data_IF_132000300957
#
_entry.id   IF_132000300957
#
_cell.length_a   1.000
_cell.length_b   1.000
_cell.length_c   1.000
_cell.angle_alpha   90.00
_cell.angle_beta   90.00
_cell.angle_gamma   90.00
#
_symmetry.space_group_name_H-M   'P 1'
#
loop_
_entity.id
_entity.type
_entity.pdbx_description
1 polymer ?
#
# COMPACT_ATOMS: atom_id res chain seq x y z
N UNK A 1 20.28 10.82 10.83
CA UNK A 1 19.60 10.88 9.76
C UNK A 1 19.35 9.96 9.40
N UNK A 2 17.80 9.29 9.12
CA UNK A 2 17.54 8.32 8.33
C UNK A 2 17.36 8.31 7.09
N UNK A 3 17.70 7.25 6.65
CA UNK A 3 17.55 7.35 4.98
C UNK A 3 16.88 6.05 4.39
N UNK A 4 16.13 6.70 3.08
CA UNK A 4 15.24 5.73 2.72
C UNK A 4 15.33 5.13 1.57
N UNK A 5 14.89 3.63 1.32
CA UNK A 5 15.68 3.47 -0.33
C UNK A 5 14.06 3.00 -1.03
N UNK A 6 13.62 4.66 -1.72
CA UNK A 6 12.74 4.87 -2.70
C UNK A 6 12.38 4.43 -3.92
N UNK A 7 11.87 3.01 -4.42
CA UNK A 7 11.76 2.79 -6.00
C UNK A 7 10.43 3.35 -6.74
N UNK A 8 11.31 4.23 -7.99
CA UNK A 8 10.18 4.74 -8.33
C UNK A 8 9.41 3.51 -9.19
N UNK A 9 7.87 4.28 -9.19
CA UNK A 9 7.49 3.49 -9.92
C UNK A 9 6.75 3.51 -11.25
N UNK A 10 6.36 2.36 -12.04
CA UNK A 10 6.14 2.42 -13.30
C UNK A 10 4.89 3.32 -13.70
N UNK A 11 4.70 3.89 -15.10
CA UNK A 11 3.99 4.72 -15.40
C UNK A 11 2.58 4.05 -15.04
N UNK A 12 1.73 4.67 -14.25
CA UNK A 12 0.34 4.60 -13.97
C UNK A 12 -0.59 5.28 -14.15
N UNK A 13 -1.93 5.74 -14.29
CA UNK A 13 -3.00 6.59 -14.87
C UNK A 13 -3.60 7.47 -14.17
N UNK A 14 -3.76 6.18 -12.62
CA UNK A 14 -3.11 7.70 -11.10
C UNK A 14 -2.17 8.79 -11.07
N UNK A 15 -0.75 7.98 -11.46
CA UNK A 15 -0.13 8.93 -11.33
C UNK A 15 0.13 9.60 -12.45
N UNK A 16 -0.43 9.52 -13.66
CA UNK A 16 -0.52 10.48 -14.63
C UNK A 16 -1.33 11.74 -14.27
N UNK A 17 -2.89 11.49 -13.73
CA UNK A 17 -3.87 12.11 -13.36
C UNK A 17 -3.39 12.88 -12.36
N UNK A 18 -2.69 12.49 -11.41
CA UNK A 18 -1.83 13.40 -10.51
C UNK A 18 -0.85 14.85 -11.35
N UNK A 19 0.06 14.10 -12.71
CA UNK A 19 0.84 15.23 -12.94
C UNK A 19 0.33 15.55 -13.62
N UNK A 20 -0.85 15.62 -14.33
CA UNK A 20 -1.56 16.66 -15.07
C UNK A 20 -2.47 18.07 -13.73
N UNK A 21 -2.84 17.29 -12.68
CA UNK A 21 -3.19 18.19 -11.93
C UNK A 21 -1.68 19.16 -11.46
N UNK A 22 -0.78 18.81 -11.66
CA UNK A 22 -0.01 19.75 -10.96
C UNK A 22 0.84 20.72 -12.23
N UNK A 23 -0.01 20.83 -13.55
CA UNK A 23 0.54 21.32 -14.63
C UNK A 23 1.45 20.29 -15.58
N UNK A 24 1.05 19.35 -15.68
CA UNK A 24 1.62 18.36 -16.84
C UNK A 24 0.68 18.61 -18.01
N UNK A 25 0.98 19.00 -19.22
CA UNK A 25 0.20 19.38 -20.43
C UNK A 25 0.23 18.24 -21.29
N UNK A 26 1.66 17.46 -21.18
CA UNK A 26 1.35 16.16 -22.29
C UNK A 26 0.45 14.98 -22.13
N UNK A 27 0.55 14.21 -23.65
CA UNK A 27 -0.10 13.10 -23.53
C UNK A 27 0.17 12.17 -22.42
N UNK A 28 -0.66 10.83 -22.49
CA UNK A 28 -0.24 10.06 -21.93
C UNK A 28 0.97 8.88 -22.23
N UNK A 29 0.60 9.42 -23.83
CA UNK A 29 2.45 8.73 -24.35
C UNK A 29 3.44 9.57 -24.31
N UNK A 30 3.61 10.80 -23.79
CA UNK A 30 4.48 11.84 -23.35
C UNK A 30 5.33 11.58 -21.81
N UNK A 31 3.74 10.93 -21.15
CA UNK A 31 4.46 10.69 -19.53
C UNK A 31 4.48 9.49 -19.84
N UNK A 32 4.39 8.51 -19.99
CA UNK A 32 5.11 7.01 -20.13
C UNK A 32 6.27 7.18 -20.80
N UNK A 33 6.75 7.69 -21.63
CA UNK A 33 8.12 8.04 -22.08
C UNK A 33 9.19 8.71 -21.67
N UNK A 34 8.40 9.71 -20.44
CA UNK A 34 9.07 10.09 -19.83
C UNK A 34 9.41 9.64 -18.62
N UNK A 35 8.32 8.75 -17.94
CA UNK A 35 8.40 8.28 -16.78
C UNK A 35 9.56 6.67 -17.09
N UNK A 36 9.54 6.42 -18.42
CA UNK A 36 10.12 4.71 -18.60
C UNK A 36 11.78 5.19 -18.33
N UNK A 37 12.13 6.38 -18.32
CA UNK A 37 13.61 6.53 -18.23
C UNK A 37 13.53 6.51 -16.58
N UNK A 38 13.07 6.75 -15.79
CA UNK A 38 13.24 6.24 -14.13
C UNK A 38 12.94 5.69 -13.76
N UNK A 39 11.68 4.36 -14.11
CA UNK A 39 11.01 3.66 -13.72
C UNK A 39 12.32 2.64 -13.19
N UNK A 40 12.01 1.96 -11.73
CA UNK A 40 12.56 1.34 -11.30
C UNK A 40 13.93 1.39 -10.54
N UNK A 41 14.14 2.66 -10.84
CA UNK A 41 15.40 3.56 -10.41
C UNK A 41 15.39 3.38 -8.82
N UNK A 42 16.02 3.35 -8.35
CA UNK A 42 16.50 3.65 -6.68
C UNK A 42 16.86 4.71 -6.53
N UNK A 43 15.88 5.55 -5.37
CA UNK A 43 16.37 7.27 -5.12
C UNK A 43 16.93 6.86 -3.35
N UNK A 44 18.08 7.42 -3.28
CA UNK A 44 18.16 7.85 -1.78
C UNK A 44 18.22 8.75 -0.50
N UNK A 45 16.99 8.55 -0.06
CA UNK A 45 16.27 10.50 -0.03
C UNK A 45 16.46 10.39 1.73
N UNK A 46 17.62 11.03 2.22
CA UNK A 46 17.59 11.25 3.83
C UNK A 46 17.06 12.13 4.39
N UNK A 47 16.72 12.09 5.61
CA UNK A 47 15.77 12.96 5.95
C UNK A 47 14.81 12.25 7.70
N UNK A 48 14.11 12.89 8.77
CA UNK A 48 13.09 12.46 9.15
C UNK A 48 11.59 12.35 8.62
N UNK A 49 11.51 11.12 7.88
CA UNK A 49 9.77 10.86 7.12
C UNK A 49 9.19 9.75 7.49
N UNK A 50 9.31 9.32 8.78
CA UNK A 50 8.21 8.44 9.60
C UNK A 50 8.74 7.35 9.39
N UNK A 51 8.53 6.32 9.87
CA UNK A 51 8.77 4.59 10.03
C UNK A 51 8.91 4.51 8.39
N UNK A 52 10.34 3.74 8.34
CA UNK A 52 10.34 2.26 7.73
C UNK A 52 10.00 1.83 7.33
N UNK A 53 9.55 1.27 6.11
CA UNK A 53 8.69 -0.26 6.00
C UNK A 53 9.87 -0.45 6.17
N UNK A 54 9.67 -1.83 6.92
CA UNK A 54 9.92 -3.21 7.72
C UNK A 54 10.43 -4.44 6.76
N UNK A 55 10.34 -4.43 5.35
CA UNK A 55 10.53 -5.20 4.54
C UNK A 55 11.67 -4.53 3.20
N UNK A 56 11.77 -3.29 3.35
CA UNK A 56 12.64 -2.61 2.16
C UNK A 56 13.15 -1.62 2.33
N UNK A 57 12.90 -0.44 3.71
CA UNK A 57 13.56 0.32 4.18
C UNK A 57 13.40 1.21 3.12
N UNK A 58 11.98 1.41 2.35
CA UNK A 58 11.47 2.88 1.52
C UNK A 58 10.43 3.25 2.89
N UNK A 59 9.60 4.05 2.38
CA UNK A 59 8.65 4.88 3.40
C UNK A 59 7.25 4.10 3.58
N UNK A 60 7.38 3.63 4.99
CA UNK A 60 5.91 2.92 5.73
C UNK A 60 5.08 3.83 5.44
N UNK A 61 4.63 3.91 4.75
CA UNK A 61 2.90 4.64 4.41
C UNK A 61 1.89 3.98 5.24
N UNK A 62 1.88 2.26 5.16
CA UNK A 62 0.85 2.12 5.83
C UNK A 62 1.24 1.43 6.92
N UNK A 63 0.25 0.95 7.78
CA UNK A 63 0.13 0.09 9.07
C UNK A 63 -0.58 -1.31 8.60
N UNK A 64 -0.13 -2.44 9.34
CA UNK A 64 -1.31 -3.52 9.07
C UNK A 64 -2.16 -3.66 10.11
N UNK A 65 -3.15 -3.45 9.73
CA UNK A 65 -4.35 -3.23 10.06
C UNK A 65 -5.41 -5.00 10.71
N UNK A 66 -4.51 -5.84 10.81
CA UNK A 66 -4.61 -7.05 11.03
C UNK A 66 -4.74 -7.06 11.99
N UNK A 67 -5.94 -7.75 13.14
CA UNK A 67 -6.41 -7.68 14.68
C UNK A 67 -4.99 -8.84 15.00
N UNK A 68 -4.47 -8.77 16.28
CA UNK A 68 -4.16 -9.60 17.11
C UNK A 68 -4.45 -9.99 17.95
N UNK A 69 -5.56 -9.69 18.23
CA UNK A 69 -6.56 -9.77 19.81
C UNK A 69 -6.44 -8.46 20.71
N UNK A 70 -7.64 -8.35 21.70
CA UNK A 70 -7.40 -7.28 22.95
C UNK A 70 -7.92 -6.36 22.22
N UNK A 71 -8.50 -5.93 21.27
CA UNK A 71 -8.55 -4.85 20.32
C UNK A 71 -7.56 -3.69 19.48
N UNK A 72 -6.32 -4.68 19.80
CA UNK A 72 -4.96 -3.91 18.36
C UNK A 72 -4.98 -4.98 17.41
N UNK A 73 -4.00 -3.93 16.97
CA UNK A 73 -3.58 -3.88 15.69
C UNK A 73 -1.88 -4.62 15.11
N UNK A 74 -1.76 -5.17 13.82
CA UNK A 74 -0.21 -5.54 13.86
C UNK A 74 0.75 -4.40 13.77
N UNK A 75 0.20 -3.32 13.14
CA UNK A 75 0.71 -2.01 12.89
C UNK A 75 2.47 -2.09 12.40
N UNK A 76 2.62 -3.34 11.90
CA UNK A 76 4.11 -3.21 10.82
C UNK A 76 4.09 -2.28 10.11
N UNK A 77 4.54 -1.38 9.93
CA UNK A 77 5.39 -0.53 8.67
C UNK A 77 5.22 -1.01 7.39
N UNK A 78 4.62 -0.71 6.11
CA UNK A 78 4.74 -1.08 5.01
C UNK A 78 4.82 0.16 4.25
N UNK A 79 5.93 0.03 2.93
CA UNK A 79 5.38 0.93 1.84
C UNK A 79 3.59 0.35 0.81
N UNK A 80 3.87 0.70 -0.15
CA UNK A 80 2.97 0.54 -0.82
C UNK A 80 2.78 -1.13 -1.32
N UNK A 81 4.41 -1.34 -2.09
CA UNK A 81 4.37 -2.42 -2.55
C UNK A 81 4.64 -3.45 -1.87
N UNK A 82 4.63 -4.05 -0.12
CA UNK A 82 4.67 -4.86 0.84
C UNK A 82 3.36 -4.04 1.43
N UNK A 83 2.73 -3.73 1.12
CA UNK A 83 1.19 -3.59 1.74
C UNK A 83 -0.31 -4.38 0.65
N UNK A 84 -1.22 -4.86 1.09
CA UNK A 84 -2.08 -5.07 0.33
C UNK A 84 -3.17 -4.55 0.84
N UNK A 85 -3.93 -3.68 0.27
CA UNK A 85 -5.59 -3.58 0.74
C UNK A 85 -6.83 -4.63 0.46
N UNK A 86 -7.53 -4.55 1.88
CA UNK A 86 -8.26 -5.94 1.79
C UNK A 86 -9.55 -4.48 1.90
N UNK A 87 -9.85 -3.76 2.39
CA UNK A 87 -11.02 -2.84 2.65
C UNK A 87 -10.81 -1.75 2.07
N UNK A 88 -11.68 -0.74 2.12
CA UNK A 88 -11.65 1.02 2.48
C UNK A 88 -10.62 1.14 3.70
N UNK A 89 -9.01 1.87 3.31
CA UNK A 89 -8.02 2.08 4.64
C UNK A 89 -7.80 0.99 4.89
N UNK A 90 -7.88 0.39 4.80
CA UNK A 90 -7.44 -1.07 5.68
C UNK A 90 -6.40 -2.31 4.94
N UNK A 91 -5.02 -2.34 5.70
CA UNK A 91 -3.91 -2.74 4.69
C UNK A 91 -3.44 -3.82 5.64
N UNK A 92 -3.08 -4.62 4.87
CA UNK A 92 -2.44 -6.33 6.02
C UNK A 92 -1.41 -6.36 4.95
N UNK A 93 0.00 -6.71 5.71
CA UNK A 93 0.96 -7.02 5.42
C UNK A 93 1.32 -8.86 5.09
N UNK A 94 1.78 -9.28 4.09
CA UNK A 94 2.58 -10.67 3.39
C UNK A 94 1.91 -11.33 4.34
N UNK A 95 2.44 -11.56 5.22
CA UNK A 95 1.93 -12.63 6.36
C UNK A 95 0.06 -12.48 6.94
N UNK A 96 -0.47 -11.47 6.67
CA UNK A 96 -1.67 -11.37 7.60
C UNK A 96 -2.71 -11.02 6.48
N UNK A 97 -2.32 -10.80 5.52
CA UNK A 97 -2.91 -11.08 3.45
C UNK A 97 -2.95 -12.76 3.63
N UNK A 98 -1.45 -13.74 3.80
CA UNK A 98 -1.94 -14.85 3.55
C UNK A 98 -3.05 -16.06 4.37
N UNK A 99 -3.09 -14.99 5.71
CA UNK A 99 -4.26 -15.73 7.03
C UNK A 99 -5.70 -14.97 6.51
N UNK A 100 -5.82 -13.86 6.24
CA UNK A 100 -7.06 -13.18 5.66
C UNK A 100 -7.72 -14.13 4.22
N UNK A 101 -6.65 -14.67 3.71
CA UNK A 101 -7.15 -15.62 2.26
C UNK A 101 -7.58 -16.36 2.85
N UNK A 102 -6.50 -17.30 3.42
CA UNK A 102 -7.11 -18.62 4.05
C UNK A 102 -8.52 -18.69 4.65
N UNK A 103 -8.40 -17.66 5.68
CA UNK A 103 -10.03 -17.45 6.51
C UNK A 103 -11.24 -17.36 5.48
N UNK A 104 -10.68 -16.29 3.89
CA UNK A 104 -11.74 -16.11 3.43
C UNK A 104 -12.47 -17.28 2.80
N UNK A 105 -11.24 -17.96 1.97
CA UNK A 105 -11.38 -19.25 1.56
C UNK A 105 -11.80 -20.16 2.17
N UNK A 106 -11.99 -20.22 3.42
CA UNK A 106 -12.79 -21.20 4.43
C UNK A 106 -13.95 -20.75 4.76
N UNK A 107 -14.42 -19.96 3.91
CA UNK A 107 -16.48 -19.01 4.03
C UNK A 107 -16.40 -18.76 5.51
N UNK A 108 -15.03 -18.24 5.97
CA UNK A 108 -15.30 -17.32 7.46
C UNK A 108 -16.01 -16.15 7.21
N UNK A 109 -15.43 -15.27 6.03
CA UNK A 109 -16.53 -13.96 6.29
C UNK A 109 -18.06 -14.14 5.85
N UNK A 110 -18.55 -15.28 5.42
CA UNK A 110 -20.13 -15.69 4.84
C UNK A 110 -20.70 -15.93 6.41
N UNK A 111 -19.73 -16.73 7.18
CA UNK A 111 -20.25 -17.41 8.43
C UNK A 111 -20.18 -16.16 9.44
N UNK A 112 -19.45 -15.11 9.30
CA UNK A 112 -19.38 -13.53 10.35
C UNK A 112 -20.81 -13.13 9.75
N UNK A 113 -20.99 -12.70 8.21
CA UNK A 113 -21.69 -11.96 7.90
C UNK A 113 -23.20 -12.55 8.29
N UNK A 114 -23.66 -13.99 8.24
CA UNK A 114 -24.56 -14.61 8.46
C UNK A 114 -25.28 -14.16 9.89
N UNK A 115 -24.19 -14.16 11.04
CA UNK A 115 -24.41 -13.53 12.33
C UNK A 115 -24.99 -11.81 12.35
N UNK A 116 -24.76 -11.15 11.24
CA UNK A 116 -25.25 -9.97 11.52
C UNK A 116 -26.43 -9.64 11.33
N UNK A 117 -27.37 -9.23 12.05
CA UNK A 117 -28.71 -8.46 12.10
C UNK A 117 -28.81 -7.27 11.65
N UNK A 118 -29.08 -7.76 10.18
CA UNK A 118 -29.46 -6.19 9.30
C UNK A 118 -30.08 -5.11 10.10
N UNK A 119 -29.98 -4.21 10.44
CA UNK A 119 -31.21 -2.77 11.03
C UNK A 119 -32.00 -3.12 10.21
N UNK A 120 -33.40 -2.88 10.21
CA UNK A 120 -34.53 -2.20 9.34
C UNK A 120 -34.63 -0.99 10.04
#
# INVERSE_FOLDING_TARGET
>A
MPCYLHRVSGPSQADYELWQRIGFTGTWADYQHAKSHTAGQVMHICGDLGDHCADCADFGDFLCDFPVGEGATCDRPMCPAHSTEIGPNTHYCATHRSMWEAYRAAGGVNTELARVVSFR
#
